data_IF_299553045106
#
_entry.id   IF_299553045106
#
_cell.length_a   1.000
_cell.length_b   1.000
_cell.length_c   1.000
_cell.angle_alpha   90.00
_cell.angle_beta   90.00
_cell.angle_gamma   90.00
#
_symmetry.space_group_name_H-M   'P 1'
#
loop_
_entity.id
_entity.type
_entity.pdbx_description
1 polymer ?
#
# COMPACT_ATOMS: atom_id res chain seq x y z
N UNK A 1 -8.55 -22.48 -2.76
CA UNK A 1 -10.06 -21.52 -2.32
C UNK A 1 -9.42 -20.21 -1.46
N UNK A 2 -9.50 -18.73 -1.50
CA UNK A 2 -8.48 -17.81 -0.93
C UNK A 2 -9.29 -16.48 -0.33
N UNK A 3 -10.52 -17.00 -0.92
CA UNK A 3 -11.94 -16.11 -0.19
C UNK A 3 -13.09 -16.77 0.43
N UNK A 4 -12.95 -16.99 1.62
CA UNK A 4 -14.02 -17.85 2.57
C UNK A 4 -15.07 -16.50 3.03
N UNK A 5 -16.42 -16.86 3.18
CA UNK A 5 -17.73 -15.71 3.33
C UNK A 5 -17.99 -16.39 4.24
N UNK A 6 -19.18 -15.68 5.08
CA UNK A 6 -20.23 -15.99 6.02
C UNK A 6 -21.43 -15.70 5.77
N UNK A 7 -22.01 -16.08 5.30
CA UNK A 7 -23.86 -16.56 5.76
C UNK A 7 -24.16 -17.12 6.65
N UNK A 8 -25.37 -16.00 7.00
CA UNK A 8 -26.50 -16.49 7.76
C UNK A 8 -27.82 -16.39 7.10
N UNK A 9 -28.72 -17.32 6.96
CA UNK A 9 -30.19 -16.92 6.63
C UNK A 9 -30.11 -16.21 5.39
N UNK A 10 -29.17 -16.41 4.46
CA UNK A 10 -28.77 -15.87 2.51
C UNK A 10 -28.23 -14.11 2.84
N UNK A 11 -27.83 -14.09 4.25
CA UNK A 11 -27.23 -12.35 4.02
C UNK A 11 -25.83 -12.82 4.68
N UNK A 12 -25.12 -11.83 3.76
CA UNK A 12 -23.66 -11.93 4.28
C UNK A 12 -23.40 -11.37 4.88
N UNK A 13 -23.03 -11.62 6.11
CA UNK A 13 -22.42 -10.88 7.49
C UNK A 13 -21.06 -11.17 7.55
N UNK A 14 -19.46 -11.43 6.78
CA UNK A 14 -18.16 -11.07 7.02
C UNK A 14 -18.04 -12.34 5.67
N UNK A 15 -16.70 -12.04 5.86
CA UNK A 15 -15.49 -12.95 5.03
C UNK A 15 -14.13 -12.70 5.63
N UNK A 16 -13.51 -13.76 5.24
CA UNK A 16 -12.05 -13.90 5.35
C UNK A 16 -10.98 -13.85 3.95
N UNK A 17 -10.45 -12.91 3.43
CA UNK A 17 -9.47 -12.89 2.60
C UNK A 17 -8.04 -13.87 2.92
N UNK A 18 -7.34 -14.43 2.21
CA UNK A 18 -5.80 -14.81 2.19
C UNK A 18 -5.12 -14.45 0.89
N UNK A 19 -4.43 -14.15 1.11
CA UNK A 19 -3.48 -13.15 -0.05
C UNK A 19 -1.95 -13.64 0.01
N UNK A 20 -1.81 -14.64 -0.84
CA UNK A 20 -0.71 -15.06 -0.72
C UNK A 20 0.68 -14.73 -1.45
N UNK A 21 1.62 -14.31 -0.41
CA UNK A 21 3.17 -13.89 -1.02
C UNK A 21 3.55 -14.72 -1.27
N UNK A 22 4.33 -15.98 -2.07
CA UNK A 22 4.48 -17.37 -1.40
C UNK A 22 5.80 -16.92 -1.77
N UNK A 23 6.88 -16.11 -2.43
CA UNK A 23 8.00 -15.64 -2.83
C UNK A 23 8.59 -15.22 -1.83
N UNK A 24 8.09 -14.94 -0.57
CA UNK A 24 8.85 -14.52 0.58
C UNK A 24 8.13 -15.28 1.96
N UNK A 25 7.27 -16.55 1.16
CA UNK A 25 6.48 -17.81 2.22
C UNK A 25 5.54 -16.87 3.28
N UNK A 26 4.90 -16.17 2.74
CA UNK A 26 3.61 -15.04 3.47
C UNK A 26 2.41 -15.60 2.55
N UNK A 27 1.30 -15.07 3.65
CA UNK A 27 0.16 -14.75 3.77
C UNK A 27 -0.52 -13.29 4.44
N UNK A 28 -0.70 -12.93 3.78
CA UNK A 28 -1.94 -11.32 4.66
C UNK A 28 -3.17 -12.00 4.72
N UNK A 29 -3.54 -11.91 5.82
CA UNK A 29 -5.07 -12.73 6.32
C UNK A 29 -5.95 -11.11 6.77
N UNK A 30 -6.79 -10.66 5.74
CA UNK A 30 -7.97 -10.09 5.82
C UNK A 30 -9.26 -10.68 6.19
N UNK A 31 -9.93 -10.12 7.60
CA UNK A 31 -10.82 -10.81 8.24
C UNK A 31 -12.13 -9.57 8.53
N UNK A 32 -13.15 -9.60 8.61
CA UNK A 32 -14.12 -8.72 8.37
C UNK A 32 -15.20 -9.26 8.68
N UNK A 33 -16.07 -8.75 9.46
CA UNK A 33 -17.47 -9.48 9.86
C UNK A 33 -18.46 -8.33 10.86
N UNK A 34 -19.51 -8.06 9.86
CA UNK A 34 -20.61 -7.33 10.28
C UNK A 34 -20.79 -7.31 11.71
N UNK A 35 -20.71 -5.82 12.27
CA UNK A 35 -20.43 -5.73 13.91
C UNK A 35 -21.99 -5.91 14.50
N UNK A 36 -22.83 -5.95 14.35
CA UNK A 36 -23.99 -6.49 14.62
C UNK A 36 -23.88 -8.50 15.19
N UNK A 37 -23.20 -9.22 14.46
CA UNK A 37 -22.85 -10.68 13.95
C UNK A 37 -21.28 -10.88 14.67
N UNK A 38 -21.16 -9.56 16.05
CA UNK A 38 -19.57 -10.06 16.00
C UNK A 38 -19.72 -10.44 17.74
N UNK A 39 -18.90 -10.89 18.39
CA UNK A 39 -18.96 -11.60 19.62
C UNK A 39 -19.71 -13.10 19.62
N UNK A 40 -19.61 -13.55 18.84
CA UNK A 40 -19.92 -15.14 18.23
C UNK A 40 -19.43 -16.05 17.88
N UNK A 41 -18.01 -15.51 18.06
CA UNK A 41 -16.76 -16.70 17.76
C UNK A 41 -16.72 -16.72 16.00
N UNK A 42 -17.11 -15.70 15.45
CA UNK A 42 -17.10 -16.20 13.92
C UNK A 42 -15.70 -15.78 13.21
N UNK A 43 -15.31 -14.48 14.31
CA UNK A 43 -13.65 -13.92 14.00
C UNK A 43 -12.71 -15.68 13.97
N UNK A 44 -12.75 -15.80 15.11
CA UNK A 44 -11.80 -17.06 15.28
C UNK A 44 -11.92 -18.57 14.37
N UNK A 45 -13.14 -18.59 13.77
CA UNK A 45 -13.62 -19.93 13.00
C UNK A 45 -12.95 -19.49 11.76
N UNK A 46 -13.16 -18.23 11.11
CA UNK A 46 -12.31 -17.34 9.80
C UNK A 46 -11.11 -17.70 9.89
N UNK A 47 -10.59 -17.00 11.15
CA UNK A 47 -8.83 -16.90 11.05
C UNK A 47 -8.32 -18.50 11.30
N UNK A 48 -8.90 -18.82 11.89
CA UNK A 48 -8.57 -20.42 12.17
C UNK A 48 -8.37 -21.45 10.12
N UNK A 49 -9.80 -21.13 9.79
CA UNK A 49 -9.71 -21.53 8.35
C UNK A 49 -8.60 -20.68 7.37
N UNK A 50 -8.55 -19.62 7.50
CA UNK A 50 -7.34 -18.77 6.54
C UNK A 50 -6.14 -19.01 7.65
N UNK A 51 -5.85 -19.59 8.69
CA UNK A 51 -3.74 -19.77 8.93
C UNK A 51 -4.32 -21.68 8.54
N UNK A 52 -5.03 -21.92 8.51
CA UNK A 52 -5.25 -23.34 7.35
C UNK A 52 -4.32 -23.39 6.18
N UNK A 53 -5.70 -22.38 5.80
CA UNK A 53 -5.16 -22.72 4.31
C UNK A 53 -3.45 -21.90 4.15
N UNK A 54 -3.09 -21.07 5.02
CA UNK A 54 -1.67 -20.59 4.80
C UNK A 54 -0.91 -21.57 5.22
N UNK A 55 -1.28 -22.86 5.66
CA UNK A 55 -0.18 -24.40 6.03
C UNK A 55 -0.19 -25.10 4.87
N UNK A 56 -1.75 -25.43 3.82
CA UNK A 56 -2.19 -25.96 2.91
C UNK A 56 -0.92 -25.26 1.50
N UNK A 57 -0.68 -24.19 1.68
CA UNK A 57 0.11 -23.22 0.86
C UNK A 57 2.00 -22.87 1.19
N UNK A 58 1.89 -23.69 2.26
CA UNK A 58 3.24 -24.27 2.83
C UNK A 58 3.73 -22.46 3.07
N UNK A 59 3.06 -21.69 3.48
CA UNK A 59 3.62 -20.20 4.18
C UNK A 59 4.02 -20.90 5.43
N UNK A 60 4.90 -19.34 5.52
CA UNK A 60 6.12 -19.64 6.98
C UNK A 60 5.50 -18.64 7.98
N UNK A 61 4.66 -17.59 7.48
CA UNK A 61 4.18 -16.64 8.47
C UNK A 61 3.00 -16.60 7.63
N UNK A 62 1.88 -15.93 8.45
CA UNK A 62 0.69 -15.42 8.61
C UNK A 62 0.70 -14.04 9.10
N UNK A 63 0.43 -12.98 8.39
CA UNK A 63 0.44 -11.48 8.96
C UNK A 63 -1.27 -10.98 9.21
N UNK A 64 -1.70 -10.44 9.94
CA UNK A 64 -2.82 -9.61 9.77
C UNK A 64 -2.76 -7.97 10.11
N UNK A 65 -3.05 -7.10 9.38
CA UNK A 65 -3.30 -6.05 9.69
C UNK A 65 -4.26 -5.24 10.79
N UNK A 66 -4.55 -4.88 11.95
CA UNK A 66 -5.85 -4.17 12.25
C UNK A 66 -5.56 -2.50 12.32
N UNK A 67 -6.63 -1.94 12.83
CA UNK A 67 -6.73 -0.88 13.51
C UNK A 67 -6.00 -0.80 14.93
N UNK A 68 -5.23 -0.08 15.42
CA UNK A 68 -4.75 0.03 16.91
C UNK A 68 -5.71 -0.09 17.85
N UNK A 69 -6.39 0.92 17.76
CA UNK A 69 -8.14 1.28 18.63
C UNK A 69 -9.01 -0.12 18.63
N UNK A 70 -8.70 -0.82 17.77
CA UNK A 70 -9.47 -2.13 17.75
C UNK A 70 -8.93 -3.35 18.71
N UNK A 71 -9.45 -3.03 19.97
CA UNK A 71 -8.90 -3.89 21.16
C UNK A 71 -9.67 -5.14 21.08
N UNK A 72 -10.69 -5.74 20.36
CA UNK A 72 -11.53 -6.85 20.16
C UNK A 72 -10.71 -7.74 19.34
N UNK A 73 -10.21 -7.06 17.90
CA UNK A 73 -9.23 -7.59 17.08
C UNK A 73 -7.66 -7.93 17.76
N UNK A 74 -6.69 -7.23 18.34
CA UNK A 74 -5.99 -7.56 19.82
C UNK A 74 -6.10 -8.98 20.53
N UNK A 75 -7.36 -9.00 21.05
CA UNK A 75 -7.74 -9.93 21.79
C UNK A 75 -7.94 -11.13 21.18
N UNK A 76 -8.81 -11.22 20.26
CA UNK A 76 -9.15 -12.39 19.09
C UNK A 76 -8.00 -12.66 18.38
N UNK A 77 -7.13 -11.75 17.91
CA UNK A 77 -5.64 -12.35 17.65
C UNK A 77 -4.61 -13.17 18.42
N UNK A 78 -4.47 -12.70 19.96
CA UNK A 78 -3.39 -12.88 20.94
C UNK A 78 -3.78 -14.17 21.26
N UNK A 79 -5.32 -14.78 21.06
CA UNK A 79 -5.87 -16.09 21.20
C UNK A 79 -5.40 -17.05 20.64
N UNK A 80 -5.16 -16.68 19.44
CA UNK A 80 -4.44 -17.04 18.15
C UNK A 80 -3.49 -17.64 18.08
N UNK A 81 -2.43 -17.02 19.01
CA UNK A 81 -0.87 -17.12 19.13
C UNK A 81 0.10 -16.35 18.29
N UNK A 82 -1.48 -15.02 17.59
CA UNK A 82 -0.67 -14.19 17.00
C UNK A 82 0.03 -13.10 17.53
N UNK A 83 0.93 -12.57 17.73
CA UNK A 83 2.13 -11.66 18.00
C UNK A 83 2.00 -10.04 17.80
N UNK A 84 2.07 -9.19 18.35
CA UNK A 84 2.10 -7.72 17.54
C UNK A 84 3.78 -7.81 16.91
N UNK A 85 3.79 -7.24 15.70
CA UNK A 85 4.91 -7.56 15.11
C UNK A 85 5.67 -6.33 14.66
N UNK A 86 4.87 -5.33 14.12
CA UNK A 86 4.99 -3.84 13.52
C UNK A 86 3.87 -3.20 13.82
N UNK A 87 3.94 -1.92 14.11
CA UNK A 87 3.12 -0.89 13.87
C UNK A 87 3.25 0.55 12.87
N UNK A 88 1.71 0.69 11.41
CA UNK A 88 2.47 1.50 10.83
C UNK A 88 1.51 3.01 11.46
N UNK A 89 1.90 3.90 10.92
CA UNK A 89 1.46 5.20 10.60
C UNK A 89 0.77 5.86 9.69
N UNK A 90 -0.50 5.87 9.84
CA UNK A 90 -1.15 7.29 8.16
C UNK A 90 -0.50 7.92 8.83
N UNK A 91 -0.27 8.89 7.62
CA UNK A 91 0.55 10.38 7.67
C UNK A 91 -0.33 11.28 6.42
N UNK A 92 -0.97 12.63 7.33
CA UNK A 92 -1.77 13.06 6.21
C UNK A 92 -1.49 14.48 6.31
N UNK A 93 -1.18 15.20 5.38
CA UNK A 93 -0.80 16.77 5.66
C UNK A 93 -2.23 17.59 4.64
N UNK A 94 -2.01 18.15 5.35
CA UNK A 94 -3.37 19.74 4.71
C UNK A 94 -2.50 20.17 3.44
N UNK A 95 -2.59 20.09 2.24
CA UNK A 95 -2.01 21.23 1.26
C UNK A 95 -2.07 22.59 1.29
N UNK A 96 -3.09 22.74 1.73
CA UNK A 96 -3.72 24.38 1.90
C UNK A 96 -2.67 25.20 2.58
N UNK A 97 -1.98 24.51 3.60
CA UNK A 97 -1.44 25.21 4.41
C UNK A 97 0.06 25.24 4.20
N UNK A 98 0.80 24.07 3.04
CA UNK A 98 2.03 23.87 2.69
C UNK A 98 2.36 25.13 1.90
N UNK A 99 3.94 25.61 2.56
CA UNK A 99 4.49 26.90 1.81
C UNK A 99 5.79 25.65 1.05
N UNK A 100 5.91 24.95 -0.19
CA UNK A 100 7.18 24.37 -0.70
C UNK A 100 8.07 25.52 -0.78
N UNK A 101 9.21 24.78 -0.90
CA UNK A 101 10.43 25.45 -0.89
C UNK A 101 10.36 25.58 -2.68
N UNK A 102 11.53 26.81 -3.16
CA UNK A 102 11.41 26.95 -4.63
C UNK A 102 11.37 25.46 -5.36
N UNK A 103 10.81 25.10 -6.02
CA UNK A 103 10.19 23.23 -6.89
C UNK A 103 11.45 23.63 -7.46
N UNK A 104 11.46 24.29 -8.29
CA UNK A 104 12.31 24.30 -9.92
C UNK A 104 13.47 23.66 -9.57
N UNK A 105 14.37 23.72 -8.97
CA UNK A 105 15.87 23.41 -8.66
C UNK A 105 16.08 21.92 -8.08
N UNK A 106 14.50 21.66 -7.51
CA UNK A 106 14.98 20.71 -6.56
C UNK A 106 14.14 19.46 -7.29
N UNK A 107 13.37 19.97 -8.34
CA UNK A 107 12.53 18.58 -9.14
C UNK A 107 12.97 18.54 -10.60
N UNK A 108 14.74 19.10 -10.89
CA UNK A 108 15.42 18.99 -12.22
C UNK A 108 15.79 17.46 -12.01
N UNK A 109 15.60 17.02 -13.64
CA UNK A 109 15.32 15.61 -13.53
C UNK A 109 14.27 14.68 -13.35
N UNK A 110 13.49 15.60 -12.51
CA UNK A 110 11.94 14.56 -12.78
C UNK A 110 11.02 14.60 -13.26
N UNK A 111 10.13 13.74 -13.72
CA UNK A 111 9.68 13.36 -15.15
C UNK A 111 8.37 11.99 -14.76
N UNK A 112 7.07 12.15 -15.13
CA UNK A 112 6.97 11.19 -15.10
C UNK A 112 7.15 9.76 -15.69
N UNK A 113 6.34 8.47 -15.28
CA UNK A 113 6.61 7.54 -15.86
C UNK A 113 6.17 7.22 -17.18
N UNK A 114 6.42 6.87 -18.47
CA UNK A 114 6.41 6.42 -19.55
C UNK A 114 5.77 5.17 -19.94
N UNK A 115 4.58 5.17 -20.55
CA UNK A 115 4.31 3.84 -20.54
C UNK A 115 5.17 2.82 -21.90
N UNK A 116 5.49 1.54 -21.33
CA UNK A 116 7.02 0.87 -22.10
C UNK A 116 8.02 1.37 -20.99
N UNK A 117 8.09 1.87 -20.18
CA UNK A 117 9.37 1.75 -18.74
C UNK A 117 9.02 1.26 -17.61
N UNK A 118 7.83 0.44 -17.51
CA UNK A 118 7.49 -0.13 -16.45
C UNK A 118 8.69 -1.19 -15.95
N UNK A 119 9.51 -1.67 -16.44
CA UNK A 119 10.96 -2.42 -16.07
C UNK A 119 12.18 -1.62 -15.14
N UNK A 120 11.84 -0.06 -15.56
CA UNK A 120 12.73 1.11 -14.58
C UNK A 120 12.14 1.30 -12.89
N UNK A 121 10.59 1.08 -13.32
CA UNK A 121 9.86 1.42 -11.74
C UNK A 121 10.05 0.26 -11.09
N UNK A 122 9.64 -1.15 -11.73
CA UNK A 122 10.07 -2.06 -10.89
C UNK A 122 11.87 -2.68 -10.33
N UNK A 123 12.30 -1.91 -11.67
CA UNK A 123 13.87 -2.02 -10.95
C UNK A 123 13.75 -1.32 -9.71
N UNK A 124 13.28 -0.10 -10.10
CA UNK A 124 14.00 0.83 -8.54
C UNK A 124 13.26 0.56 -7.50
N UNK A 125 11.79 0.22 -7.32
CA UNK A 125 11.27 -0.20 -6.56
C UNK A 125 11.72 -1.56 -5.60
N UNK A 126 12.56 -3.06 -6.64
CA UNK A 126 13.02 -4.00 -5.95
C UNK A 126 14.50 -3.54 -5.33
N UNK A 127 15.32 -2.61 -6.08
CA UNK A 127 16.57 -2.11 -5.36
C UNK A 127 16.46 -0.75 -4.12
N UNK A 128 14.87 -0.62 -3.95
CA UNK A 128 14.90 0.54 -3.03
C UNK A 128 14.32 0.03 -1.81
N UNK A 129 13.88 -1.32 -1.84
CA UNK A 129 12.96 -2.55 -0.57
C UNK A 129 13.35 -4.04 -0.69
N UNK A 130 14.35 -4.05 -1.47
CA UNK A 130 14.93 -5.44 -1.30
C UNK A 130 15.57 -5.53 0.09
N UNK A 131 15.13 -6.87 0.83
CA UNK A 131 15.59 -6.98 2.47
C UNK A 131 15.15 -6.18 3.18
N UNK A 132 13.96 -5.20 3.02
CA UNK A 132 13.64 -4.20 4.26
C UNK A 132 12.22 -5.54 4.34
N UNK A 133 11.21 -5.03 5.60
CA UNK A 133 10.36 -6.31 6.05
C UNK A 133 9.32 -6.23 5.13
N UNK A 134 8.98 -7.28 5.01
CA UNK A 134 7.94 -7.71 4.11
C UNK A 134 7.49 -7.06 3.02
N UNK A 135 8.47 -7.02 2.14
CA UNK A 135 8.74 -6.79 1.04
C UNK A 135 8.53 -8.05 -0.05
N UNK A 136 7.58 -7.81 -0.71
CA UNK A 136 7.51 -8.95 -1.52
C UNK A 136 8.37 -8.11 -3.38
N UNK A 137 9.43 -8.69 -3.78
CA UNK A 137 9.65 -8.54 -4.89
C UNK A 137 9.04 -7.44 -6.04
N UNK A 138 8.44 -6.41 -6.25
CA UNK A 138 7.77 -6.01 -7.64
C UNK A 138 7.74 -6.35 -8.68
N UNK A 139 6.95 -7.48 -9.70
CA UNK A 139 7.32 -7.77 -11.14
C UNK A 139 7.08 -6.62 -12.17
N UNK A 140 7.40 -6.81 -13.43
CA UNK A 140 6.87 -6.17 -14.38
C UNK A 140 5.67 -5.82 -14.86
N UNK A 141 5.07 -7.39 -15.04
CA UNK A 141 3.57 -7.93 -15.26
C UNK A 141 3.10 -7.21 -14.46
N UNK A 142 3.06 -6.85 -12.64
CA UNK A 142 2.55 -6.15 -11.87
C UNK A 142 2.50 -4.59 -12.34
N UNK A 143 3.56 -4.19 -12.52
CA UNK A 143 3.21 -2.99 -12.34
C UNK A 143 2.47 -2.54 -13.75
N UNK A 144 2.52 -3.36 -14.87
CA UNK A 144 2.19 -3.00 -15.66
C UNK A 144 0.13 -3.03 -15.64
N UNK A 145 -0.32 -3.96 -14.85
CA UNK A 145 -1.27 -4.43 -14.25
C UNK A 145 -1.98 -3.44 -13.43
N UNK A 146 -1.20 -3.23 -12.25
CA UNK A 146 -2.07 -1.50 -11.58
C UNK A 146 -1.78 0.04 -12.33
N UNK A 147 -0.76 -0.31 -13.38
CA UNK A 147 -0.51 0.90 -13.90
C UNK A 147 -2.03 0.99 -15.13
N UNK A 148 -2.86 0.26 -15.81
CA UNK A 148 -3.42 0.09 -16.38
C UNK A 148 -4.56 0.16 -15.73
N UNK A 149 -4.90 0.15 -14.38
CA UNK A 149 -6.22 -0.12 -13.83
C UNK A 149 -7.05 1.34 -14.22
N UNK A 150 -7.89 1.54 -14.21
CA UNK A 150 -9.07 2.75 -14.43
C UNK A 150 -8.64 4.28 -13.04
N UNK A 151 -8.48 3.63 -12.01
CA UNK A 151 -7.90 4.39 -11.01
C UNK A 151 -6.84 4.90 -11.50
N UNK A 152 -6.02 4.53 -12.07
CA UNK A 152 -4.62 4.53 -11.76
C UNK A 152 -3.75 4.87 -13.19
N UNK A 153 -2.85 5.69 -13.27
CA UNK A 153 -1.86 6.29 -14.69
C UNK A 153 -0.39 6.00 -14.26
N UNK A 154 0.26 5.64 -15.53
CA UNK A 154 1.55 6.13 -14.67
C UNK A 154 2.34 7.75 -14.98
N UNK A 155 0.98 8.43 -15.35
CA UNK A 155 1.24 9.86 -15.08
C UNK A 155 0.98 9.98 -13.69
N UNK A 156 0.42 8.68 -12.71
CA UNK A 156 0.69 9.19 -11.18
C UNK A 156 1.92 9.13 -10.47
N UNK A 157 3.03 8.20 -11.25
CA UNK A 157 4.16 7.76 -11.10
C UNK A 157 5.18 8.84 -11.29
N UNK A 158 6.04 9.61 -10.48
CA UNK A 158 6.94 10.18 -10.74
C UNK A 158 8.38 9.71 -10.55
N UNK A 159 9.12 9.74 -11.41
CA UNK A 159 10.53 9.07 -11.45
C UNK A 159 11.27 10.49 -11.11
N UNK A 160 12.55 10.49 -10.65
CA UNK A 160 13.85 11.38 -9.99
C UNK A 160 14.59 10.70 -10.68
N UNK A 161 15.53 11.46 -11.91
CA UNK A 161 16.36 10.67 -13.25
C UNK A 161 17.58 11.72 -12.00
N UNK A 162 19.49 10.87 -12.35
CA UNK A 162 20.07 11.03 -12.95
C UNK A 162 20.28 11.07 -14.30
N UNK A 163 20.64 11.85 -15.15
CA UNK A 163 20.57 11.56 -16.42
C UNK A 163 20.06 10.54 -16.92
N UNK A 164 20.63 9.10 -17.23
CA UNK A 164 19.45 8.14 -17.75
C UNK A 164 19.28 7.30 -16.62
N UNK A 165 20.08 7.20 -15.33
CA UNK A 165 19.69 7.22 -14.21
C UNK A 165 18.42 6.93 -13.59
N UNK A 166 16.94 6.16 -13.35
CA UNK A 166 16.41 6.17 -12.06
C UNK A 166 16.90 6.32 -10.89
N UNK A 167 16.87 7.16 -9.94
CA UNK A 167 17.59 6.88 -8.55
C UNK A 167 16.56 7.39 -7.24
N UNK A 168 15.27 8.05 -7.47
CA UNK A 168 14.40 7.75 -6.91
C UNK A 168 12.81 7.39 -7.66
N UNK A 169 11.40 7.35 -6.75
CA UNK A 169 10.22 7.70 -7.80
C UNK A 169 9.61 7.68 -6.44
N UNK A 170 7.92 8.47 -6.90
CA UNK A 170 6.95 8.67 -5.77
C UNK A 170 5.24 8.14 -6.66
N UNK A 171 4.88 6.84 -6.39
CA UNK A 171 4.12 6.84 -6.94
C UNK A 171 2.72 6.85 -6.05
N UNK A 172 1.57 8.03 -6.44
CA UNK A 172 0.60 8.32 -6.18
C UNK A 172 -0.31 7.82 -6.29
N UNK A 173 -1.91 8.52 -6.08
CA UNK A 173 -2.93 8.09 -6.84
C UNK A 173 -4.07 8.89 -6.27
N UNK A 174 -5.20 9.44 -6.36
CA UNK A 174 -6.37 9.62 -6.08
C UNK A 174 -7.65 9.34 -6.04
N UNK A 175 -7.91 8.99 -4.43
CA UNK A 175 -9.00 8.78 -3.74
C UNK A 175 -9.92 9.30 -3.39
N UNK A 176 -11.89 9.02 -3.77
CA UNK A 176 -12.94 9.74 -3.32
C UNK A 176 -12.90 9.39 -1.99
N UNK A 177 -13.74 9.82 -1.17
CA UNK A 177 -14.13 9.58 0.35
C UNK A 177 -15.58 9.16 0.33
N UNK A 178 -15.82 8.42 0.74
CA UNK A 178 -17.63 8.17 0.75
C UNK A 178 -18.25 8.54 2.34
N UNK A 179 -18.82 9.88 1.94
CA UNK A 179 -19.34 10.84 3.11
C UNK A 179 -18.94 12.18 3.36
N UNK A 180 -19.61 13.18 3.47
CA UNK A 180 -19.56 14.56 3.30
C UNK A 180 -18.82 15.27 2.66
N UNK A 181 -19.05 16.16 1.33
CA UNK A 181 -18.25 16.97 0.46
C UNK A 181 -17.29 16.87 -0.37
N UNK A 182 -17.25 15.11 -0.89
CA UNK A 182 -16.85 15.17 -2.49
C UNK A 182 -15.16 15.49 -2.42
N UNK A 183 -14.35 15.01 -1.80
CA UNK A 183 -13.38 15.92 -1.36
C UNK A 183 -12.15 14.67 -2.38
N UNK A 184 -11.69 15.05 -3.17
CA UNK A 184 -10.70 14.32 -3.90
C UNK A 184 -8.90 14.11 -2.90
N UNK A 185 -8.94 13.42 -2.58
CA UNK A 185 -7.78 13.09 -1.74
C UNK A 185 -6.55 12.24 -2.61
N UNK A 186 -5.34 13.10 -1.81
CA UNK A 186 -4.15 12.36 -2.93
C UNK A 186 -3.31 11.40 -1.71
N UNK A 187 -3.41 10.19 -2.31
CA UNK A 187 -2.15 9.08 -1.36
C UNK A 187 -0.84 8.60 -2.02
N UNK A 188 0.07 8.65 -1.44
CA UNK A 188 1.43 8.21 -1.59
C UNK A 188 1.15 6.80 -1.30
N UNK A 189 0.97 5.79 -2.57
CA UNK A 189 0.99 4.47 -2.26
C UNK A 189 2.56 3.84 -2.06
N UNK A 190 3.54 4.60 -3.08
CA UNK A 190 4.78 4.05 -2.58
C UNK A 190 5.98 5.34 -3.09
N UNK A 191 6.97 4.88 -2.19
CA UNK A 191 7.86 6.29 -2.17
C UNK A 191 9.54 5.43 -1.77
N UNK A 192 10.19 5.80 -3.01
CA UNK A 192 11.78 4.73 -2.97
C UNK A 192 12.82 5.82 -3.32
N UNK A 193 13.86 4.96 -3.27
CA UNK A 193 15.44 5.73 -3.53
C UNK A 193 16.13 4.66 -3.46
N UNK A 194 16.79 4.87 -4.75
CA UNK A 194 18.04 4.10 -5.02
C UNK A 194 19.02 3.91 -3.71
N UNK A 195 19.48 2.55 -3.39
CA UNK A 195 19.92 2.91 -1.95
C UNK A 195 21.69 3.56 -1.82
N UNK A 196 21.91 3.54 -2.91
CA UNK A 196 23.33 3.97 -3.87
C UNK A 196 23.26 6.00 -3.69
N UNK A 197 21.83 6.43 -3.68
CA UNK A 197 21.76 7.57 -3.80
C UNK A 197 20.82 8.25 -2.33
N UNK A 198 20.50 7.41 -1.38
CA UNK A 198 20.06 7.35 0.11
C UNK A 198 20.79 8.89 0.65
N UNK A 199 20.02 9.62 1.47
CA UNK A 199 20.75 10.36 2.23
C UNK A 199 21.31 11.76 1.03
N UNK A 200 20.84 11.63 -0.15
CA UNK A 200 21.26 12.71 -1.23
C UNK A 200 20.42 13.11 -1.37
N UNK A 201 18.69 13.23 -1.28
CA UNK A 201 17.56 13.86 -1.46
C UNK A 201 17.01 13.45 -2.49
N UNK A 202 17.48 11.89 -3.48
CA UNK A 202 16.62 11.23 -4.40
C UNK A 202 14.75 11.19 -3.93
N UNK A 203 14.90 10.58 -3.02
CA UNK A 203 13.18 10.48 -2.74
C UNK A 203 12.72 11.69 -2.21
N UNK A 204 12.70 12.70 -1.87
CA UNK A 204 12.68 14.34 -1.35
C UNK A 204 12.16 14.93 -2.83
N UNK A 205 13.32 14.55 -3.98
CA UNK A 205 12.82 15.18 -5.63
C UNK A 205 11.53 14.48 -5.63
N UNK A 206 11.46 13.20 -5.87
CA UNK A 206 10.39 12.38 -6.12
C UNK A 206 9.73 12.78 -5.97
N UNK A 207 9.05 12.96 -4.52
CA UNK A 207 7.79 13.53 -3.60
C UNK A 207 7.71 15.11 -3.97
N UNK A 208 8.76 16.34 -3.99
CA UNK A 208 8.32 17.41 -4.60
C UNK A 208 7.65 17.30 -5.93
N UNK A 209 8.62 16.93 -6.79
CA UNK A 209 7.76 16.25 -8.06
C UNK A 209 6.68 16.26 -8.50
N UNK A 210 6.57 15.50 -8.05
CA UNK A 210 4.39 15.17 -7.51
C UNK A 210 3.37 16.79 -7.19
N UNK A 211 4.48 16.55 -5.88
CA UNK A 211 3.96 18.29 -5.52
C UNK A 211 3.53 19.38 -6.58
N UNK A 212 4.59 19.61 -6.88
CA UNK A 212 4.66 20.61 -7.97
C UNK A 212 3.71 21.26 -8.56
N UNK A 213 2.89 20.67 -9.42
CA UNK A 213 1.99 21.11 -10.05
C UNK A 213 0.47 21.78 -9.97
N UNK A 214 0.59 22.86 -10.15
CA UNK A 214 -0.99 23.67 -9.58
C UNK A 214 -2.18 23.27 -9.61
N UNK A 215 -2.30 22.24 -10.43
CA UNK A 215 -3.68 21.37 -10.32
C UNK A 215 -3.79 20.92 -8.89
N UNK A 216 -2.67 20.22 -8.37
CA UNK A 216 -2.67 19.33 -7.28
C UNK A 216 -2.84 20.06 -5.87
N UNK A 217 -2.79 21.53 -5.65
CA UNK A 217 -2.81 22.12 -4.69
C UNK A 217 -4.46 22.59 -4.24
N UNK A 218 -4.88 21.70 -4.34
CA UNK A 218 -6.78 21.72 -4.09
C UNK A 218 -7.00 20.35 -3.62
N UNK A 219 -5.68 19.37 -3.45
CA UNK A 219 -6.26 17.98 -2.84
C UNK A 219 -5.72 17.78 -1.36
N UNK A 220 -6.53 17.42 -0.15
CA UNK A 220 -5.72 17.16 1.19
C UNK A 220 -5.45 15.97 0.76
N UNK A 221 -4.07 15.89 1.63
CA UNK A 221 -3.37 14.60 1.86
C UNK A 221 -3.67 14.12 2.78
N UNK A 222 -3.52 12.70 2.73
CA UNK A 222 -4.11 11.45 3.36
C UNK A 222 -3.04 10.71 3.93
#
# INVERSE_FOLDING_TARGET
QDLFIVEIAGNFIGYMDVAPELIIKRVILDCWIYPEHRRRGLATKLLAHGTRRAQELRARVAHVNIPDDNIIAKMVLSRLGFNSVRHFLELRLDMVEVRLPDIDRVVAGCRHLRRGEEDKLAKIQNRAFTGTWGYNPTTVEEIIYFTNLSSCSTEDVILACDGDKVIGYCWTGTTYEEGDAGGRKARIFMLGADPDYRGRGAGKRALLGWVGPPEKQGLTGC
#
